data_IF_427398647972
#
_entry.id   IF_427398647972
#
_cell.length_a   1.000
_cell.length_b   1.000
_cell.length_c   1.000
_cell.angle_alpha   90.00
_cell.angle_beta   90.00
_cell.angle_gamma   90.00
#
_symmetry.space_group_name_H-M   'P 1'
#
loop_
_entity.id
_entity.type
_entity.pdbx_description
1 polymer ?
#
# COMPACT_ATOMS: atom_id res chain seq x y z
N UNK A 1 -8.97 6.90 -11.82
CA UNK A 1 -9.58 6.12 -10.57
C UNK A 1 -8.24 4.93 -10.66
N UNK A 2 -8.09 4.80 -9.73
CA UNK A 2 -6.68 3.59 -8.69
C UNK A 2 -7.08 2.53 -7.77
N UNK A 3 -6.48 1.34 -8.16
CA UNK A 3 -7.10 0.39 -7.62
C UNK A 3 -5.77 -0.78 -6.98
N UNK A 4 -5.34 -1.12 -6.07
CA UNK A 4 -4.47 -2.17 -5.43
C UNK A 4 -5.47 -3.33 -4.88
N UNK A 5 -5.27 -4.55 -5.26
CA UNK A 5 -6.05 -5.51 -4.90
C UNK A 5 -4.52 -6.41 -4.18
N UNK A 6 -4.58 -6.94 -2.84
CA UNK A 6 -3.58 -7.35 -2.20
C UNK A 6 -2.19 -7.99 -2.44
N UNK A 7 -1.87 -6.43 -2.47
CA UNK A 7 -0.24 -6.37 -3.07
C UNK A 7 0.30 -7.12 -1.96
N UNK A 8 1.51 -7.49 -2.26
CA UNK A 8 2.41 -8.47 -1.85
C UNK A 8 4.06 -8.14 -2.45
N UNK A 9 4.64 -7.05 -1.50
CA UNK A 9 6.25 -6.60 -1.82
C UNK A 9 6.86 -7.81 -0.96
N UNK A 10 8.46 -7.49 -1.73
CA UNK A 10 9.43 -8.19 -0.91
C UNK A 10 10.44 -7.66 -1.00
N UNK A 11 11.80 -6.80 0.29
CA UNK A 11 13.10 -6.46 -0.40
C UNK A 11 13.94 -7.82 0.44
N UNK A 12 14.73 -8.62 -0.93
CA UNK A 12 15.25 -9.73 -0.05
C UNK A 12 14.22 -10.62 0.64
N UNK A 13 14.74 -11.00 2.20
CA UNK A 13 14.09 -11.60 3.03
C UNK A 13 12.52 -10.55 3.49
N UNK A 14 12.60 -9.55 3.34
CA UNK A 14 11.74 -8.69 3.98
C UNK A 14 10.14 -8.77 3.45
N UNK A 15 9.51 -9.08 3.65
CA UNK A 15 7.81 -9.14 3.12
C UNK A 15 7.40 -7.63 3.59
N UNK A 16 7.24 -6.04 2.60
CA UNK A 16 7.25 -5.44 3.02
C UNK A 16 5.62 -4.72 3.31
N UNK A 17 4.86 -4.88 2.11
CA UNK A 17 3.72 -5.13 1.83
C UNK A 17 2.84 -6.84 2.07
N UNK A 18 2.35 -6.77 3.17
CA UNK A 18 1.40 -7.74 3.34
C UNK A 18 0.12 -7.62 3.05
N UNK A 19 -0.26 -8.24 1.99
CA UNK A 19 -2.00 -8.22 1.33
C UNK A 19 -2.49 -6.64 1.11
N UNK A 20 -1.67 -5.85 0.97
CA UNK A 20 -2.32 -4.23 0.87
C UNK A 20 -3.59 -4.30 -0.08
N UNK A 21 -4.38 -3.80 0.17
CA UNK A 21 -5.39 -3.19 -0.66
C UNK A 21 -5.96 -1.59 -0.45
N UNK A 22 -5.69 -0.60 -1.39
CA UNK A 22 -5.93 0.36 -1.73
C UNK A 22 -7.08 1.10 -3.16
N UNK A 23 -7.66 1.60 -2.69
CA UNK A 23 -8.63 2.03 -3.90
C UNK A 23 -8.90 3.76 -3.82
N UNK A 24 -8.74 4.60 -4.76
CA UNK A 24 -8.80 6.28 -5.04
C UNK A 24 -9.67 6.80 -5.99
N UNK A 25 -10.39 7.07 -5.68
CA UNK A 25 -11.16 7.99 -6.74
C UNK A 25 -10.91 9.14 -7.53
N UNK A 26 -11.10 9.18 -8.81
CA UNK A 26 -11.30 10.16 -9.03
C UNK A 26 -11.71 12.01 -8.63
N UNK A 27 -10.50 12.57 -8.05
CA UNK A 27 -10.48 13.48 -7.78
C UNK A 27 -10.26 13.53 -6.03
N UNK A 28 -10.23 12.51 -5.68
CA UNK A 28 -9.93 12.12 -4.13
C UNK A 28 -8.33 12.10 -3.64
N UNK A 29 -8.28 13.25 -2.51
CA UNK A 29 -6.68 13.43 -2.04
C UNK A 29 -6.79 11.77 -1.18
N UNK A 30 -5.98 11.35 -1.02
CA UNK A 30 -5.64 10.29 -0.27
C UNK A 30 -4.07 10.58 0.84
N UNK A 31 -4.09 10.85 2.27
CA UNK A 31 -2.39 10.56 2.48
C UNK A 31 -2.33 9.23 3.29
N UNK A 32 -1.36 8.47 3.66
CA UNK A 32 -0.97 7.34 4.02
C UNK A 32 -0.30 8.21 5.32
N UNK A 33 -0.23 7.67 6.78
CA UNK A 33 0.58 8.06 7.93
C UNK A 33 0.97 6.46 8.57
N UNK A 34 1.93 6.41 9.02
CA UNK A 34 2.60 5.41 9.23
C UNK A 34 4.05 5.40 10.34
N UNK A 35 4.53 4.76 10.97
CA UNK A 35 5.84 4.24 11.45
C UNK A 35 6.74 4.26 10.11
N UNK A 36 8.29 4.72 10.75
CA UNK A 36 9.17 3.79 9.60
C UNK A 36 9.11 2.34 9.68
N UNK A 37 9.38 1.80 8.22
CA UNK A 37 9.06 0.13 7.88
C UNK A 37 7.75 -0.05 8.40
N UNK A 38 6.47 0.78 8.32
CA UNK A 38 4.88 -0.05 8.60
C UNK A 38 4.67 -0.66 7.30
N UNK A 39 4.80 -0.63 6.67
CA UNK A 39 4.68 -1.37 5.34
C UNK A 39 5.40 -0.95 4.23
#
# INVERSE_FOLDING_TARGET
MLTLKSVHTYYGNIHALKGVSLHVNQGEIVTLIGANGAG
#
